data_IF_564145136090
#
_entry.id   IF_564145136090
#
_cell.length_a   1.000
_cell.length_b   1.000
_cell.length_c   1.000
_cell.angle_alpha   90.00
_cell.angle_beta   90.00
_cell.angle_gamma   90.00
#
_symmetry.space_group_name_H-M   'P 1'
#
loop_
_entity.id
_entity.type
_entity.pdbx_description
1 polymer ?
#
# COMPACT_ATOMS: atom_id res chain seq x y z
N UNK A 1 -7.71 -40.56 20.57
CA UNK A 1 -8.62 -38.77 19.37
C UNK A 1 -7.34 -38.67 19.59
N UNK A 2 -6.91 -38.10 17.97
CA UNK A 2 -5.67 -36.95 17.54
C UNK A 2 -5.80 -36.05 18.97
N UNK A 3 -4.85 -35.01 19.56
CA UNK A 3 -4.22 -34.34 20.31
C UNK A 3 -3.70 -33.38 19.24
N UNK A 4 -4.79 -32.08 19.08
CA UNK A 4 -4.14 -30.96 18.11
C UNK A 4 -3.27 -30.22 19.07
N UNK A 5 -2.22 -29.36 18.63
CA UNK A 5 -1.82 -28.56 19.70
C UNK A 5 -2.54 -27.43 19.86
N UNK A 6 -2.41 -26.58 20.81
CA UNK A 6 -3.35 -24.93 21.24
C UNK A 6 -2.74 -24.67 22.08
N UNK A 7 -3.38 -23.07 22.43
CA UNK A 7 -2.40 -22.39 22.75
C UNK A 7 -2.64 -22.55 24.45
N UNK A 8 -3.56 -23.87 24.86
CA UNK A 8 -3.44 -24.70 26.78
C UNK A 8 -2.17 -25.07 26.56
N UNK A 9 -1.21 -25.40 25.78
CA UNK A 9 -0.26 -26.30 25.26
C UNK A 9 1.05 -25.74 25.32
N UNK A 10 0.92 -24.43 24.83
CA UNK A 10 2.29 -23.68 24.60
C UNK A 10 2.92 -22.85 26.13
N UNK A 11 4.13 -23.29 25.82
CA UNK A 11 4.85 -22.55 26.87
C UNK A 11 4.82 -20.61 27.00
N UNK A 12 4.80 -20.21 28.26
CA UNK A 12 5.22 -18.96 28.56
C UNK A 12 5.65 -18.43 27.38
N UNK A 13 7.01 -19.01 27.60
CA UNK A 13 8.13 -18.22 26.41
C UNK A 13 7.77 -18.31 24.73
N UNK A 14 7.27 -19.32 24.89
CA UNK A 14 6.26 -18.92 23.10
C UNK A 14 4.97 -18.44 23.10
N UNK A 15 4.28 -17.67 23.45
CA UNK A 15 3.05 -17.05 23.92
C UNK A 15 3.59 -15.59 24.26
N UNK A 16 4.91 -15.57 24.50
CA UNK A 16 5.66 -13.88 24.22
C UNK A 16 6.08 -13.92 22.45
N UNK A 17 6.57 -14.72 22.79
CA UNK A 17 7.69 -14.37 21.53
C UNK A 17 5.89 -14.71 19.98
N UNK A 18 4.97 -14.90 19.87
CA UNK A 18 3.70 -15.59 19.30
C UNK A 18 3.48 -14.04 19.33
N UNK A 19 3.08 -13.34 20.91
CA UNK A 19 2.70 -11.69 20.69
C UNK A 19 3.56 -11.12 20.29
N UNK A 20 4.77 -10.94 20.55
CA UNK A 20 5.88 -9.91 19.90
C UNK A 20 5.81 -10.09 18.42
N UNK A 21 5.85 -10.90 17.39
CA UNK A 21 5.04 -11.12 16.27
C UNK A 21 4.00 -10.32 16.27
N UNK A 22 2.96 -11.08 16.72
CA UNK A 22 1.93 -10.80 15.98
C UNK A 22 1.43 -8.70 16.31
N UNK A 23 2.23 -8.40 17.62
CA UNK A 23 2.23 -7.01 17.80
C UNK A 23 3.02 -5.72 16.72
N UNK A 24 4.28 -6.47 16.36
CA UNK A 24 5.05 -5.97 15.51
C UNK A 24 4.28 -6.05 13.99
N UNK A 25 3.71 -7.03 13.49
CA UNK A 25 2.81 -7.12 12.61
C UNK A 25 1.93 -6.34 12.07
N UNK A 26 0.94 -6.30 13.49
CA UNK A 26 -0.19 -5.12 13.62
C UNK A 26 0.45 -3.94 12.99
N UNK A 27 1.55 -3.57 13.98
CA UNK A 27 1.96 -1.96 13.53
C UNK A 27 2.45 -1.61 12.34
N UNK A 28 3.00 -2.80 11.71
CA UNK A 28 3.85 -2.36 10.51
C UNK A 28 2.53 -2.47 8.93
N UNK A 29 1.47 -3.35 9.40
CA UNK A 29 0.07 -3.24 8.75
C UNK A 29 -0.53 -1.82 8.86
N UNK A 30 -0.56 -1.59 10.04
CA UNK A 30 -1.12 0.47 10.30
C UNK A 30 -0.16 1.54 9.78
N UNK A 31 1.06 1.06 9.76
CA UNK A 31 1.65 2.00 9.29
C UNK A 31 2.06 1.88 7.21
N UNK A 32 1.58 0.65 7.28
CA UNK A 32 1.57 0.14 5.50
C UNK A 32 0.04 0.93 5.04
N UNK A 33 -0.63 0.77 5.59
CA UNK A 33 -2.30 2.06 5.28
C UNK A 33 -1.62 2.99 5.76
N UNK A 34 -0.78 4.34 6.73
CA UNK A 34 -0.91 5.14 6.25
C UNK A 34 0.21 5.43 5.33
N UNK A 35 1.25 4.69 4.97
CA UNK A 35 1.87 4.89 3.62
C UNK A 35 1.17 5.14 2.53
N UNK A 36 0.53 3.96 1.94
CA UNK A 36 -0.76 3.70 1.38
C UNK A 36 -1.55 5.48 1.30
N UNK A 37 -1.75 5.99 2.30
CA UNK A 37 -2.86 7.34 2.30
C UNK A 37 -2.15 8.29 1.64
N UNK A 38 -0.98 8.19 2.22
CA UNK A 38 0.15 9.97 1.84
C UNK A 38 0.33 9.35 0.56
N UNK A 39 0.32 8.58 0.22
CA UNK A 39 1.07 8.03 -1.51
C UNK A 39 0.07 8.13 -2.25
N UNK A 40 -0.93 8.20 -2.22
CA UNK A 40 -2.92 7.98 -2.85
C UNK A 40 -3.45 9.19 -2.82
N UNK A 41 -3.88 10.03 -1.55
CA UNK A 41 -4.66 10.97 -1.78
C UNK A 41 -4.53 11.63 -2.66
N UNK A 42 -5.80 12.22 -2.92
CA UNK A 42 -6.00 13.71 -3.93
C UNK A 42 -5.56 13.29 -5.08
N UNK A 43 -5.35 12.23 -5.65
CA UNK A 43 -5.02 12.50 -6.85
C UNK A 43 -6.54 12.38 -8.11
N UNK A 44 -7.53 11.82 -7.40
CA UNK A 44 -8.93 12.67 -8.04
C UNK A 44 -9.13 14.32 -7.96
N UNK A 45 -8.58 14.66 -7.28
CA UNK A 45 -8.46 16.10 -6.97
C UNK A 45 -9.32 16.37 -5.58
N UNK A 46 -9.49 15.59 -4.84
CA UNK A 46 -10.49 15.94 -3.77
C UNK A 46 -9.64 15.27 -2.33
N UNK A 47 -10.34 15.99 -1.26
CA UNK A 47 -9.10 15.62 0.11
C UNK A 47 -9.45 14.04 0.30
N UNK A 48 -8.39 13.33 0.64
CA UNK A 48 -8.48 11.80 1.27
C UNK A 48 -8.52 10.93 0.14
N UNK A 49 -8.50 10.01 0.50
CA UNK A 49 -7.53 8.40 -0.58
C UNK A 49 -9.38 7.83 -0.84
N UNK A 50 -9.55 8.00 -2.14
CA UNK A 50 -10.93 6.95 -2.81
C UNK A 50 -10.77 5.75 -3.43
N UNK A 51 -11.43 5.62 -4.29
CA UNK A 51 -11.29 4.55 -4.97
C UNK A 51 -10.64 5.04 -6.85
N UNK A 52 -11.13 6.42 -6.88
CA UNK A 52 -10.95 7.16 -8.16
C UNK A 52 -9.25 7.51 -8.01
N UNK A 53 -9.01 7.84 -6.69
CA UNK A 53 -7.26 7.92 -6.91
C UNK A 53 -6.19 6.72 -7.27
N UNK A 54 -7.47 5.34 -6.56
CA UNK A 54 -6.40 4.06 -7.20
C UNK A 54 -6.79 4.03 -8.33
N UNK A 55 -7.31 3.94 -9.25
CA UNK A 55 -7.88 3.90 -10.37
C UNK A 55 -6.91 4.70 -11.01
N UNK A 56 -6.35 5.94 -10.89
CA UNK A 56 -5.42 7.26 -11.55
C UNK A 56 -3.76 6.66 -10.96
N UNK A 57 -4.09 6.02 -9.76
CA UNK A 57 -2.70 5.48 -9.47
C UNK A 57 -1.68 4.23 -10.55
N UNK A 58 -3.16 3.37 -10.80
CA UNK A 58 -3.04 2.30 -11.85
C UNK A 58 -2.69 2.41 -13.00
N UNK A 59 -4.01 3.00 -13.95
CA UNK A 59 -4.07 3.20 -15.27
C UNK A 59 -3.70 4.60 -15.82
N UNK A 60 -3.31 5.16 -14.96
CA UNK A 60 -3.34 7.61 -14.76
C UNK A 60 -4.34 8.47 -15.52
N UNK A 61 -4.02 9.18 -14.93
CA UNK A 61 -4.94 10.31 -15.72
C UNK A 61 -5.06 10.60 -17.37
N UNK A 62 -5.90 10.40 -17.99
CA UNK A 62 -5.46 10.45 -19.49
C UNK A 62 -5.77 12.31 -19.97
N UNK A 63 -6.08 13.21 -18.73
CA UNK A 63 -6.43 14.56 -19.27
C UNK A 63 -5.01 15.46 -18.41
N UNK A 64 -4.30 14.68 -17.74
CA UNK A 64 -3.24 15.11 -17.24
C UNK A 64 -1.73 14.42 -17.69
N UNK A 65 -0.75 15.29 -17.29
CA UNK A 65 0.78 15.26 -17.35
C UNK A 65 0.85 14.81 -15.85
N UNK A 66 2.14 13.63 -16.42
CA UNK A 66 2.89 12.95 -14.92
C UNK A 66 3.18 14.01 -13.93
N UNK A 67 3.75 15.07 -14.13
CA UNK A 67 3.99 16.42 -13.40
C UNK A 67 2.60 16.52 -12.50
N UNK A 68 1.47 17.31 -13.44
CA UNK A 68 0.21 17.75 -13.62
C UNK A 68 -0.56 16.54 -12.32
N UNK A 69 -0.30 15.44 -12.57
CA UNK A 69 -1.03 14.10 -11.84
C UNK A 69 -0.16 14.43 -10.25
N UNK A 70 1.28 14.72 -10.39
CA UNK A 70 1.81 14.15 -9.11
C UNK A 70 1.49 15.90 -8.10
N UNK A 71 1.66 17.34 -8.93
CA UNK A 71 1.62 18.06 -8.06
C UNK A 71 -0.28 18.82 -7.69
N UNK A 72 -0.95 17.81 -8.49
CA UNK A 72 -2.59 17.72 -8.14
C UNK A 72 -2.98 16.49 -6.77
N UNK A 73 -1.51 15.79 -6.97
CA UNK A 73 -2.14 14.59 -5.63
C UNK A 73 -0.70 14.37 -4.49
N UNK A 74 0.06 13.55 -4.51
CA UNK A 74 0.73 13.50 -3.17
C UNK A 74 1.98 14.78 -3.26
N UNK A 75 2.21 15.34 -4.05
CA UNK A 75 3.18 16.12 -4.27
C UNK A 75 2.16 17.73 -3.88
N UNK A 76 0.98 17.83 -4.13
CA UNK A 76 0.79 18.89 -3.57
C UNK A 76 1.23 19.84 -2.73
N UNK A 77 1.06 18.91 -1.54
CA UNK A 77 1.24 19.23 -0.10
C UNK A 77 2.67 19.79 0.25
N UNK A 78 3.53 19.79 -0.65
CA UNK A 78 5.08 20.24 -0.85
C UNK A 78 5.35 21.69 -1.66
N UNK A 79 3.63 22.13 -2.09
CA UNK A 79 4.01 23.08 -2.43
C UNK A 79 4.29 24.59 -2.08
N UNK A 80 5.29 25.25 -2.67
CA UNK A 80 5.47 26.14 -1.74
C UNK A 80 3.95 27.38 -1.16
N UNK A 81 3.21 27.57 -2.28
CA UNK A 81 1.70 27.96 -2.69
C UNK A 81 0.97 27.32 -3.96
N UNK A 82 -0.53 27.71 -4.17
CA UNK A 82 -1.14 27.83 -5.26
C UNK A 82 -0.60 28.53 -6.13
N UNK A 83 -0.34 29.86 -6.17
CA UNK A 83 0.09 30.16 -6.64
C UNK A 83 1.68 29.50 -7.91
N UNK A 84 2.29 28.98 -7.32
CA UNK A 84 3.12 28.11 -7.72
C UNK A 84 2.87 27.18 -8.38
N UNK A 85 1.94 26.26 -7.91
CA UNK A 85 1.09 25.32 -8.70
C UNK A 85 0.32 25.88 -10.24
N UNK A 86 -0.17 26.86 -9.62
CA UNK A 86 -1.20 27.20 -10.97
C UNK A 86 0.28 27.45 -12.07
N UNK A 87 1.20 28.47 -11.88
CA UNK A 87 2.24 28.69 -12.56
C UNK A 87 2.72 27.39 -13.15
N UNK A 88 2.99 26.15 -12.87
CA UNK A 88 3.90 24.96 -13.39
C UNK A 88 2.81 24.29 -14.01
N UNK A 89 1.35 24.43 -13.16
CA UNK A 89 0.19 24.00 -14.63
C UNK A 89 0.05 25.20 -15.74
N UNK A 90 0.14 26.06 -15.85
CA UNK A 90 0.12 26.78 -16.85
C UNK A 90 1.26 27.25 -18.01
N UNK A 91 2.52 26.40 -17.33
CA UNK A 91 3.58 26.14 -18.42
C UNK A 91 3.05 25.29 -19.45
N UNK A 92 2.79 24.03 -18.27
CA UNK A 92 2.29 23.03 -19.03
C UNK A 92 1.49 22.93 -19.77
N UNK A 93 0.91 23.45 -20.04
CA UNK A 93 -0.26 23.66 -20.49
C UNK A 93 -0.18 24.65 -21.82
N UNK A 94 0.70 25.78 -21.61
CA UNK A 94 1.26 26.12 -23.18
C UNK A 94 2.52 25.48 -23.69
N UNK A 95 2.58 23.82 -23.56
CA UNK A 95 3.62 23.26 -24.02
C UNK A 95 4.86 23.04 -23.38
N UNK A 96 5.16 23.48 -22.39
CA UNK A 96 6.23 23.37 -21.46
C UNK A 96 7.45 23.76 -22.39
N UNK A 97 7.59 25.12 -22.85
CA UNK A 97 8.83 25.06 -23.17
C UNK A 97 9.88 25.77 -22.67
N UNK A 98 11.36 25.37 -23.25
CA UNK A 98 12.26 25.56 -22.02
C UNK A 98 12.86 27.37 -21.67
N UNK A 99 12.63 28.37 -22.62
CA UNK A 99 12.52 29.58 -22.51
C UNK A 99 11.88 29.77 -21.30
N UNK A 100 10.33 28.95 -20.87
CA UNK A 100 9.66 29.46 -19.75
C UNK A 100 9.88 29.04 -18.76
N UNK A 101 10.88 27.52 -18.92
CA UNK A 101 11.48 26.76 -17.71
C UNK A 101 12.32 27.22 -17.24
N UNK A 102 13.46 27.80 -17.99
CA UNK A 102 15.01 28.41 -17.33
C UNK A 102 14.42 30.03 -16.38
N UNK A 103 13.31 30.30 -17.04
CA UNK A 103 13.08 32.13 -16.66
C UNK A 103 11.61 31.82 -15.68
N UNK A 104 11.48 31.38 -15.37
CA UNK A 104 10.36 30.97 -14.21
C UNK A 104 10.28 29.79 -13.41
N UNK A 105 10.03 28.72 -14.13
CA UNK A 105 9.71 27.23 -13.68
C UNK A 105 11.11 26.67 -12.57
N UNK A 106 12.23 26.78 -13.09
CA UNK A 106 13.05 26.20 -12.67
C UNK A 106 13.88 26.94 -11.23
N UNK A 107 13.45 27.71 -10.76
CA UNK A 107 13.84 28.60 -9.15
C UNK A 107 12.39 27.39 -8.62
N UNK A 108 11.15 27.37 -9.02
CA UNK A 108 10.63 27.05 -8.11
C UNK A 108 10.96 25.45 -7.72
N UNK A 109 11.62 24.74 -8.66
CA UNK A 109 11.92 23.32 -8.84
C UNK A 109 13.73 23.36 -7.61
N UNK A 110 14.35 24.30 -8.06
CA UNK A 110 15.40 24.47 -7.32
C UNK A 110 15.29 24.92 -5.93
N UNK A 111 14.34 25.59 -5.77
CA UNK A 111 14.20 26.10 -3.81
C UNK A 111 13.38 25.12 -3.43
N UNK A 112 12.38 24.25 -3.95
CA UNK A 112 11.51 23.55 -2.81
C UNK A 112 11.54 22.06 -3.43
N UNK A 113 12.15 21.42 -4.67
CA UNK A 113 11.90 20.24 -4.66
C UNK A 113 13.33 19.72 -5.03
N UNK A 114 14.19 19.99 -5.70
CA UNK A 114 15.45 19.24 -5.86
C UNK A 114 16.55 18.55 -4.56
N UNK A 115 15.94 19.12 -3.68
CA UNK A 115 16.74 18.28 -2.45
C UNK A 115 16.17 17.00 -2.15
N UNK A 116 15.04 16.71 -2.32
CA UNK A 116 14.67 14.91 -2.59
C UNK A 116 14.68 14.82 -4.15
N UNK A 117 14.06 16.04 -5.15
CA UNK A 117 14.29 14.88 -6.89
C UNK A 117 15.69 15.23 -7.75
N UNK A 118 16.60 14.92 -6.84
CA UNK A 118 17.81 15.15 -7.30
C UNK A 118 18.78 14.23 -7.37
N UNK A 119 19.84 13.41 -8.29
CA UNK A 119 20.51 12.29 -8.34
C UNK A 119 20.99 11.92 -6.92
N UNK A 120 21.79 12.87 -6.50
CA UNK A 120 22.24 13.13 -5.14
C UNK A 120 22.12 12.74 -3.70
N UNK A 121 20.17 12.79 -3.99
CA UNK A 121 19.18 12.60 -2.65
C UNK A 121 19.77 11.00 -2.52
N UNK A 122 19.61 10.29 -3.20
CA UNK A 122 19.38 8.44 -3.63
C UNK A 122 18.06 8.30 -3.43
N UNK A 123 17.39 9.11 -3.46
CA UNK A 123 15.69 8.19 -3.73
C UNK A 123 15.22 7.81 -5.47
N UNK A 124 14.20 6.74 -5.05
CA UNK A 124 14.11 6.17 -6.23
C UNK A 124 12.74 7.06 -6.71
N UNK A 125 12.84 8.71 -6.66
CA UNK A 125 11.93 9.00 -7.49
C UNK A 125 12.45 9.87 -8.70
N UNK A 126 11.87 10.49 -9.49
CA UNK A 126 12.34 11.26 -10.88
C UNK A 126 13.29 12.41 -10.26
N UNK A 127 14.29 12.77 -11.36
CA UNK A 127 15.05 13.62 -10.90
C UNK A 127 14.48 14.94 -11.84
N UNK A 128 14.60 16.33 -10.98
CA UNK A 128 13.86 17.43 -11.85
C UNK A 128 14.97 18.55 -12.18
N UNK A 129 16.97 17.80 -11.79
CA UNK A 129 17.82 19.00 -11.74
C UNK A 129 18.09 19.62 -13.22
N UNK A 130 17.50 19.21 -14.66
CA UNK A 130 17.75 19.55 -15.78
C UNK A 130 16.11 19.46 -16.36
N UNK A 131 15.63 20.51 -17.53
CA UNK A 131 15.00 20.66 -18.23
C UNK A 131 14.67 19.50 -18.89
N UNK A 132 15.54 18.89 -19.21
CA UNK A 132 15.55 16.94 -20.04
C UNK A 132 14.75 16.51 -19.31
N UNK A 133 14.79 16.01 -17.79
CA UNK A 133 14.61 15.36 -17.09
C UNK A 133 12.73 15.92 -16.66
N UNK A 134 12.85 17.04 -16.84
CA UNK A 134 11.39 17.87 -16.20
C UNK A 134 10.53 17.42 -17.73
N UNK A 135 10.91 17.71 -18.64
CA UNK A 135 10.01 17.81 -19.96
C UNK A 135 9.07 15.83 -19.68
N UNK A 136 10.24 15.08 -19.72
CA UNK A 136 9.96 13.83 -19.69
C UNK A 136 8.36 13.87 -18.77
N UNK A 137 8.44 14.31 -17.80
CA UNK A 137 7.53 14.17 -16.98
C UNK A 137 6.09 15.32 -17.30
N UNK A 138 6.27 16.40 -17.89
CA UNK A 138 5.10 16.72 -18.69
C UNK A 138 4.56 16.03 -19.84
N UNK A 139 4.41 14.43 -19.96
CA UNK A 139 4.27 13.36 -21.18
C UNK A 139 3.04 13.12 -20.04
N UNK A 140 1.87 12.24 -21.25
CA UNK A 140 0.77 12.11 -20.33
C UNK A 140 0.73 11.16 -18.92
N UNK A 141 -0.05 11.33 -18.28
CA UNK A 141 -0.01 10.33 -17.06
C UNK A 141 -0.28 8.66 -17.93
N UNK A 142 0.31 7.92 -17.45
CA UNK A 142 0.12 6.30 -17.63
C UNK A 142 -0.78 5.50 -16.43
N UNK A 143 -0.03 6.14 -15.20
CA UNK A 143 0.11 5.87 -13.88
C UNK A 143 1.27 4.70 -13.38
N UNK A 144 0.70 3.61 -12.77
CA UNK A 144 1.96 2.87 -12.51
C UNK A 144 2.93 2.09 -13.94
N UNK A 145 4.03 1.97 -13.64
CA UNK A 145 4.50 1.36 -14.86
C UNK A 145 4.65 -0.26 -14.41
N UNK A 146 4.62 -0.85 -15.91
CA UNK A 146 4.55 -2.53 -15.61
C UNK A 146 6.29 -2.81 -15.19
N UNK A 147 7.20 -2.48 -15.33
CA UNK A 147 8.52 -2.75 -14.29
C UNK A 147 8.55 -2.32 -13.18
N UNK A 148 7.66 -0.74 -12.65
CA UNK A 148 7.34 -0.87 -11.12
C UNK A 148 6.22 -2.14 -10.80
N UNK A 149 5.18 -2.48 -11.30
CA UNK A 149 4.15 -2.96 -10.91
C UNK A 149 4.89 -4.64 -10.50
N UNK A 150 5.85 -5.03 -11.26
CA UNK A 150 6.54 -6.17 -11.57
C UNK A 150 7.28 -6.27 -10.34
N UNK A 151 8.46 -5.25 -9.80
CA UNK A 151 8.87 -4.96 -8.42
C UNK A 151 8.23 -5.19 -7.39
N UNK A 152 6.64 -4.37 -7.36
CA UNK A 152 6.17 -4.29 -6.06
C UNK A 152 5.46 -5.53 -5.80
N UNK A 153 5.10 -6.22 -7.14
CA UNK A 153 4.47 -7.69 -7.16
C UNK A 153 5.50 -8.65 -6.40
N UNK A 154 6.47 -8.22 -6.56
CA UNK A 154 7.53 -9.63 -6.03
C UNK A 154 8.01 -9.74 -4.78
N UNK A 155 8.02 -8.09 -4.51
CA UNK A 155 7.88 -7.67 -3.19
C UNK A 155 7.13 -8.49 -1.97
N UNK A 156 5.51 -8.08 -2.54
CA UNK A 156 4.46 -8.45 -2.01
C UNK A 156 3.88 -9.85 -1.85
N UNK A 157 4.39 -10.59 -2.87
CA UNK A 157 4.34 -11.90 -3.00
C UNK A 157 5.60 -12.90 -2.20
N UNK A 158 6.53 -12.39 -2.02
CA UNK A 158 7.26 -12.95 -1.58
C UNK A 158 7.53 -12.74 0.15
N UNK A 159 6.83 -11.51 0.27
CA UNK A 159 7.20 -11.18 2.01
C UNK A 159 6.33 -11.34 2.56
N UNK A 160 4.57 -11.04 1.79
CA UNK A 160 3.13 -11.55 2.57
C UNK A 160 3.16 -12.57 2.59
N UNK A 161 3.60 -13.58 1.33
CA UNK A 161 2.99 -15.03 2.02
C UNK A 161 3.82 -15.12 3.45
N UNK A 162 5.53 -15.31 3.67
CA UNK A 162 5.57 -15.29 4.55
C UNK A 162 4.77 -14.89 6.16
N UNK A 163 4.79 -13.52 6.05
CA UNK A 163 4.00 -13.12 7.13
C UNK A 163 2.60 -13.93 7.17
N UNK A 164 1.71 -13.85 6.33
CA UNK A 164 0.56 -14.71 6.57
C UNK A 164 0.80 -16.17 6.90
N UNK A 165 2.28 -16.77 6.25
CA UNK A 165 2.42 -18.35 7.13
C UNK A 165 2.67 -18.08 8.18
N UNK A 166 3.29 -17.16 9.15
CA UNK A 166 3.70 -17.46 10.54
C UNK A 166 2.32 -16.95 11.19
N UNK A 167 1.38 -15.94 10.93
CA UNK A 167 0.32 -15.43 11.46
C UNK A 167 -0.73 -16.75 11.52
N UNK A 168 -0.88 -17.22 9.81
CA UNK A 168 -1.51 -18.51 10.09
C UNK A 168 -1.08 -19.82 11.06
N UNK A 169 0.37 -20.00 11.41
CA UNK A 169 0.42 -21.30 12.30
C UNK A 169 0.14 -21.09 13.16
N UNK A 170 0.16 -19.53 13.65
CA UNK A 170 -0.26 -19.10 15.58
C UNK A 170 -1.27 -18.87 15.27
N UNK A 171 -2.27 -18.46 14.54
CA UNK A 171 -4.20 -19.02 14.36
C UNK A 171 -4.70 -19.85 14.55
N UNK A 172 -3.60 -21.04 14.04
CA UNK A 172 -3.99 -22.33 13.85
C UNK A 172 -4.34 -23.20 15.28
N UNK A 173 -3.55 -22.77 16.47
CA UNK A 173 -3.71 -22.78 17.68
C UNK A 173 -4.95 -22.30 18.70
N UNK A 174 -5.67 -21.26 17.61
CA UNK A 174 -7.16 -20.76 18.66
C UNK A 174 -7.90 -22.28 18.66
N UNK A 175 -8.86 -22.37 20.21
CA UNK A 175 -10.01 -23.23 19.76
C UNK A 175 -10.84 -22.79 19.18
N UNK A 176 -10.99 -23.09 17.59
CA UNK A 176 -12.11 -22.62 16.62
C UNK A 176 -12.17 -24.00 16.07
N UNK A 177 -13.72 -24.24 15.64
CA UNK A 177 -13.98 -25.33 14.78
C UNK A 177 -13.13 -25.46 13.57
N UNK A 178 -12.74 -26.42 12.88
CA UNK A 178 -11.57 -27.03 11.97
C UNK A 178 -11.87 -25.73 10.41
N UNK A 179 -13.46 -25.90 10.36
CA UNK A 179 -13.64 -25.42 9.17
C UNK A 179 -13.54 -23.71 9.40
N UNK A 180 -13.75 -22.87 10.39
CA UNK A 180 -13.29 -21.28 10.36
C UNK A 180 -11.76 -21.07 10.10
N UNK A 181 -10.93 -22.20 10.76
CA UNK A 181 -9.48 -22.29 10.47
C UNK A 181 -9.10 -21.97 9.13
N UNK A 182 -9.74 -22.71 8.43
CA UNK A 182 -9.04 -23.16 7.12
C UNK A 182 -9.25 -22.11 6.22
N UNK A 183 -10.95 -21.42 6.15
CA UNK A 183 -11.42 -20.57 5.72
C UNK A 183 -10.52 -19.44 5.98
N UNK A 184 -10.26 -18.94 7.54
CA UNK A 184 -8.75 -17.82 7.74
C UNK A 184 -7.85 -17.35 7.18
N UNK A 185 -6.92 -18.70 7.35
CA UNK A 185 -5.91 -19.33 6.75
C UNK A 185 -5.96 -19.17 5.00
N UNK A 186 -6.82 -19.78 4.56
CA UNK A 186 -6.45 -19.40 2.99
C UNK A 186 -7.42 -18.22 2.44
N UNK A 187 -8.00 -17.48 2.86
CA UNK A 187 -8.54 -16.36 2.52
C UNK A 187 -6.86 -15.34 2.25
N UNK A 188 -6.54 -14.76 3.04
CA UNK A 188 -6.09 -13.89 2.77
C UNK A 188 -4.70 -13.78 1.78
N UNK A 189 -4.43 -15.53 1.75
CA UNK A 189 -3.52 -15.90 0.61
C UNK A 189 -4.45 -15.29 -0.83
N UNK A 190 -5.51 -16.04 -0.82
CA UNK A 190 -6.41 -15.78 -2.26
C UNK A 190 -6.62 -14.27 -2.46
N UNK A 191 -6.82 -13.08 -1.41
CA UNK A 191 -7.23 -12.18 -1.57
C UNK A 191 -5.55 -11.61 -1.93
N UNK A 192 -4.22 -11.36 -1.65
CA UNK A 192 -2.95 -11.47 -2.22
C UNK A 192 -3.22 -11.75 -3.39
N UNK A 193 -3.11 -12.68 -3.87
CA UNK A 193 -3.24 -12.67 -5.13
C UNK A 193 -3.98 -12.41 -6.22
N UNK A 194 -5.46 -11.90 -5.91
CA UNK A 194 -6.42 -10.95 -6.38
C UNK A 194 -5.87 -10.05 -6.95
N UNK A 195 -5.45 -9.43 -5.49
CA UNK A 195 -5.02 -7.57 -5.56
C UNK A 195 -3.85 -7.42 -6.34
N UNK A 196 -3.06 -8.83 -6.39
CA UNK A 196 -1.76 -7.99 -7.27
C UNK A 196 -1.83 -8.28 -9.08
N UNK A 197 -3.04 -9.39 -9.26
CA UNK A 197 -3.17 -9.22 -10.56
C UNK A 197 -3.99 -8.32 -10.66
N UNK A 198 -4.84 -7.77 -9.87
CA UNK A 198 -5.70 -6.49 -9.92
C UNK A 198 -5.34 -5.40 -10.51
N UNK A 199 -4.13 -4.99 -9.84
CA UNK A 199 -3.12 -4.00 -10.45
C UNK A 199 -2.69 -3.81 -11.81
N UNK A 200 -2.63 -4.82 -12.22
CA UNK A 200 -2.58 -5.16 -13.95
C UNK A 200 -3.72 -5.02 -14.45
N UNK A 201 -4.70 -5.39 -14.31
CA UNK A 201 -5.98 -5.55 -15.08
C UNK A 201 -6.24 -3.78 -14.72
N UNK A 202 -6.26 -3.35 -13.60
CA UNK A 202 -6.46 -1.61 -13.16
C UNK A 202 -6.01 -0.68 -14.53
N UNK A 203 -4.68 -1.11 -14.91
CA UNK A 203 -4.16 -0.36 -15.82
C UNK A 203 -4.67 -0.35 -17.17
N UNK A 204 -5.41 -1.36 -17.53
CA UNK A 204 -6.70 -1.70 -18.79
C UNK A 204 -7.48 -1.02 -18.16
N UNK A 205 -8.38 -1.42 -17.30
CA UNK A 205 -9.76 -1.53 -17.06
C UNK A 205 -10.24 -0.66 -15.59
N UNK A 206 -9.85 0.27 -15.30
CA UNK A 206 -9.95 1.51 -14.58
C UNK A 206 -10.61 0.96 -13.28
N UNK A 207 -12.08 0.39 -13.62
CA UNK A 207 -13.10 0.15 -12.58
C UNK A 207 -12.76 -1.44 -11.90
N UNK A 208 -11.51 -1.82 -12.22
CA UNK A 208 -10.70 -2.91 -11.62
C UNK A 208 -10.09 -2.59 -10.16
N UNK A 209 -10.07 -1.46 -10.37
CA UNK A 209 -9.45 -0.55 -9.12
C UNK A 209 -10.76 -1.25 -7.50
N UNK A 210 -12.02 -1.45 -8.03
CA UNK A 210 -12.71 -1.67 -7.20
C UNK A 210 -12.42 -3.59 -6.38
N UNK A 211 -11.56 -4.35 -7.63
CA UNK A 211 -11.43 -5.54 -6.70
C UNK A 211 -10.07 -4.83 -6.11
N UNK A 212 -9.05 -4.41 -6.54
CA UNK A 212 -8.03 -3.88 -5.63
C UNK A 212 -8.33 -3.47 -4.34
N UNK A 213 -9.22 -2.56 -3.79
CA UNK A 213 -9.65 -2.28 -2.97
C UNK A 213 -10.61 -2.86 -1.98
N UNK A 214 -11.42 -3.91 -2.53
CA UNK A 214 -11.97 -5.10 -1.92
C UNK A 214 -10.92 -6.30 -1.29
N UNK A 215 -9.87 -6.97 -2.43
CA UNK A 215 -8.88 -7.72 -2.14
C UNK A 215 -7.93 -7.58 -1.08
N UNK A 216 -7.59 -5.94 -1.11
CA UNK A 216 -6.68 -5.24 0.22
C UNK A 216 -7.39 -5.02 1.34
N UNK A 217 -8.89 -4.77 1.53
CA UNK A 217 -9.60 -4.94 2.37
C UNK A 217 -9.67 -6.24 3.04
N UNK A 218 -10.01 -7.22 2.33
CA UNK A 218 -10.17 -8.43 2.89
C UNK A 218 -9.28 -9.38 3.22
N UNK A 219 -8.34 -9.33 2.97
CA UNK A 219 -6.66 -9.54 3.39
C UNK A 219 -6.26 -8.68 4.59
N UNK A 220 -6.65 -7.38 5.08
CA UNK A 220 -6.58 -6.75 5.76
C UNK A 220 -7.34 -7.27 6.76
N UNK A 221 -9.02 -7.33 6.87
CA UNK A 221 -9.58 -7.92 7.91
C UNK A 221 -9.19 -9.50 7.94
N UNK A 222 -8.95 -9.94 7.24
CA UNK A 222 -8.50 -11.52 7.70
C UNK A 222 -7.13 -11.47 8.28
N UNK A 223 -6.23 -10.61 8.36
CA UNK A 223 -5.16 -10.49 8.90
C UNK A 223 -5.17 -9.85 10.59
N UNK A 224 -5.97 -9.16 10.79
CA UNK A 224 -6.86 -8.07 11.83
C UNK A 224 -7.43 -9.34 12.82
N UNK A 225 -8.54 -10.18 11.88
CA UNK A 225 -9.30 -11.58 12.89
C UNK A 225 -8.39 -12.35 13.41
N UNK A 226 -6.88 -12.83 12.80
CA UNK A 226 -6.20 -13.89 13.40
C UNK A 226 -5.49 -13.26 13.76
N UNK A 227 -4.96 -12.39 13.54
CA UNK A 227 -3.91 -11.47 15.28
C UNK A 227 -4.81 -10.87 16.18
N UNK A 228 -6.38 -10.14 16.25
CA UNK A 228 -6.85 -10.40 17.53
C UNK A 228 -7.33 -11.44 18.24
N UNK A 229 -8.25 -12.81 17.77
CA UNK A 229 -8.43 -14.18 18.15
C UNK A 229 -6.84 -14.81 18.51
N UNK A 230 -5.50 -14.79 17.91
CA UNK A 230 -4.88 -15.29 18.68
C UNK A 230 -4.49 -14.87 19.51
N UNK A 231 -4.22 -13.35 19.89
CA UNK A 231 -4.32 -12.51 20.90
C UNK A 231 -4.88 -12.32 22.45
N UNK A 232 -5.99 -12.83 21.89
CA UNK A 232 -7.10 -12.91 22.74
C UNK A 232 -7.12 -13.92 23.24
N UNK A 233 -7.12 -15.43 22.78
CA UNK A 233 -7.40 -16.90 23.32
C UNK A 233 -6.10 -16.88 23.54
N UNK A 234 -4.86 -16.52 23.33
CA UNK A 234 -3.33 -16.79 24.07
C UNK A 234 -3.44 -16.07 25.69
N UNK A 235 -4.04 -15.28 25.90
CA UNK A 235 -4.12 -14.11 27.11
C UNK A 235 -4.97 -14.57 27.91
N UNK A 236 -6.49 -14.46 27.64
CA UNK A 236 -7.48 -14.23 28.30
C UNK A 236 -8.53 -14.89 27.67
N UNK A 237 -8.33 -16.14 27.08
CA UNK A 237 -9.68 -17.22 27.12
C UNK A 237 -8.96 -18.10 27.85
N UNK A 238 -10.07 -18.52 28.53
CA UNK A 238 -10.02 -20.15 29.04
C UNK A 238 -10.56 -21.19 28.88
N UNK A 239 -10.03 -21.76 27.81
CA UNK A 239 -10.83 -23.13 27.34
C UNK A 239 -11.70 -23.89 28.34
N UNK A 240 -13.07 -24.21 28.31
CA UNK A 240 -13.62 -24.95 29.09
C UNK A 240 -13.07 -26.50 29.09
N UNK A 241 -12.79 -27.04 30.28
CA UNK A 241 -12.34 -27.97 30.22
C UNK A 241 -13.90 -29.07 29.45
N UNK A 242 -13.29 -29.84 28.68
CA UNK A 242 -14.44 -30.39 28.06
C UNK A 242 -14.43 -31.83 29.27
N UNK A 243 -15.21 -31.80 30.59
CA UNK A 243 -15.93 -33.01 30.99
C UNK A 243 -15.77 -34.22 30.72
N UNK A 244 -14.44 -35.02 30.49
CA UNK A 244 -14.63 -36.14 29.93
C UNK A 244 -15.63 -37.07 31.34
N UNK A 245 -16.82 -37.58 30.50
CA UNK A 245 -17.54 -38.40 31.23
C UNK A 245 -17.08 -39.68 31.03
N UNK A 246 -16.76 -40.22 32.16
CA UNK A 246 -15.62 -41.70 33.01
C UNK A 246 -16.45 -42.63 31.79
#
# INVERSE_FOLDING_TARGET
MAHYRRFSDTSVSEKLLDSMFLLMIGLAYLFALLHMYYSHEGRDGKPGLSVDDVMIAYSGSHDQTRLGAAINGPMGINLPSDAAKLEILDWINSGATEEIYDSRIRMIFDDNCIGCHSVESGMNIPSLESYANVIALTEQDTGATIPALVRVSHIHLFGIAFILFFVGRIFLLCELPAFWKRVAVIVPFVAVILDILSWYITKIIPEFAYVVVLSGGLMGVSLWVQILLSVYQMWLYKAKSVLTEV
#
